data_IF_049001804151
#
_entry.id   IF_049001804151
#
_cell.length_a   1.000
_cell.length_b   1.000
_cell.length_c   1.000
_cell.angle_alpha   90.00
_cell.angle_beta   90.00
_cell.angle_gamma   90.00
#
_symmetry.space_group_name_H-M   'P 1'
#
loop_
_entity.id
_entity.type
_entity.pdbx_description
1 polymer ?
#
# COMPACT_ATOMS: atom_id res chain seq x y z
N UNK A 1 -19.06 -19.35 -0.70
CA UNK A 1 -17.89 -19.27 0.09
C UNK A 1 -17.42 -18.55 1.27
N UNK A 2 -17.69 -19.48 2.44
CA UNK A 2 -17.75 -18.62 3.45
C UNK A 2 -16.11 -18.59 3.90
N UNK A 3 -15.25 -17.86 3.96
CA UNK A 3 -14.39 -17.82 4.42
C UNK A 3 -14.26 -17.98 5.87
N UNK A 4 -13.38 -19.08 6.73
CA UNK A 4 -13.36 -19.53 7.66
C UNK A 4 -13.69 -18.75 8.64
N UNK A 5 -14.52 -18.75 10.05
CA UNK A 5 -14.81 -17.96 10.55
C UNK A 5 -13.53 -17.73 11.74
N UNK A 6 -12.60 -18.48 11.88
CA UNK A 6 -11.99 -19.26 12.99
C UNK A 6 -10.90 -18.09 13.61
N UNK A 7 -10.48 -17.34 14.10
CA UNK A 7 -9.13 -16.53 14.42
C UNK A 7 -8.70 -17.41 14.66
N UNK A 8 -7.01 -17.70 14.42
CA UNK A 8 -6.13 -18.46 14.40
C UNK A 8 -5.62 -18.13 16.05
N UNK A 9 -6.40 -18.88 17.06
CA UNK A 9 -5.49 -18.69 18.58
C UNK A 9 -4.96 -20.13 18.66
N UNK A 10 -3.57 -19.84 19.06
CA UNK A 10 -2.98 -20.88 20.18
C UNK A 10 -2.16 -20.22 20.98
N UNK A 11 -2.57 -20.55 22.35
CA UNK A 11 -1.18 -19.86 23.31
C UNK A 11 -0.18 -20.63 23.58
N UNK A 12 1.12 -20.12 23.10
CA UNK A 12 2.47 -19.91 24.64
C UNK A 12 3.34 -20.13 24.04
N UNK A 13 3.94 -18.82 23.97
CA UNK A 13 5.27 -18.01 23.68
C UNK A 13 4.62 -16.78 22.65
N UNK A 14 5.79 -15.92 22.90
CA UNK A 14 5.07 -14.54 22.03
C UNK A 14 4.89 -15.01 20.46
N UNK A 15 3.69 -14.87 20.39
CA UNK A 15 3.38 -15.08 18.75
C UNK A 15 3.12 -13.96 18.06
N UNK A 16 4.02 -13.92 17.36
CA UNK A 16 3.48 -13.04 16.03
C UNK A 16 2.58 -12.56 15.64
N UNK A 17 1.38 -11.93 15.97
CA UNK A 17 0.38 -12.29 14.79
C UNK A 17 0.43 -11.46 13.62
N UNK A 18 0.30 -12.39 12.41
CA UNK A 18 0.45 -11.88 11.35
C UNK A 18 0.12 -10.76 10.64
N UNK A 19 0.23 -9.41 10.52
CA UNK A 19 -0.40 -8.29 10.20
C UNK A 19 -1.46 -8.49 8.88
N UNK A 20 -2.68 -8.38 9.00
CA UNK A 20 -3.17 -8.28 7.28
C UNK A 20 -4.45 -6.93 7.59
N UNK A 21 -3.97 -5.76 6.69
CA UNK A 21 -4.59 -4.35 6.92
C UNK A 21 -4.67 -4.33 5.11
N UNK A 22 -5.77 -3.70 4.66
CA UNK A 22 -6.23 -2.69 3.84
C UNK A 22 -6.53 -3.85 2.57
N UNK A 23 -7.61 -4.93 2.88
CA UNK A 23 -7.49 -5.47 1.33
C UNK A 23 -8.33 -4.97 0.50
N UNK A 24 -7.52 -5.14 -0.58
CA UNK A 24 -8.58 -4.72 -1.88
C UNK A 24 -8.41 -5.65 -3.22
N UNK A 25 -9.61 -5.94 -3.61
CA UNK A 25 -9.62 -7.13 -4.96
C UNK A 25 -8.54 -6.49 -6.49
N UNK A 26 -8.39 -7.33 -7.05
CA UNK A 26 -7.75 -6.81 -8.03
C UNK A 26 -9.12 -5.98 -9.27
N UNK A 27 -8.85 -5.53 -9.81
CA UNK A 27 -9.41 -5.13 -10.46
C UNK A 27 -10.59 -6.09 -11.34
N UNK A 28 -9.91 -7.27 -11.67
CA UNK A 28 -10.51 -8.26 -12.38
C UNK A 28 -11.05 -9.20 -11.24
N UNK A 29 -11.07 -8.97 -10.04
CA UNK A 29 -11.37 -9.89 -9.36
C UNK A 29 -10.75 -11.18 -8.33
N UNK A 30 -9.21 -11.45 -9.62
CA UNK A 30 -8.92 -12.49 -9.59
C UNK A 30 -7.77 -12.77 -8.03
N UNK A 31 -7.70 -11.85 -7.37
CA UNK A 31 -6.65 -11.50 -6.17
C UNK A 31 -7.02 -10.34 -5.43
N UNK A 32 -6.26 -10.65 -4.43
CA UNK A 32 -6.53 -9.64 -3.24
C UNK A 32 -4.98 -8.62 -3.09
N UNK A 33 -5.22 -7.10 -2.94
CA UNK A 33 -3.88 -6.62 -2.48
C UNK A 33 -4.09 -6.88 -1.15
N UNK A 34 -2.97 -6.56 -0.44
CA UNK A 34 -2.64 -6.69 1.07
C UNK A 34 -1.89 -6.04 1.68
N UNK A 35 -1.69 -5.37 2.78
CA UNK A 35 -0.26 -5.13 3.38
C UNK A 35 -0.06 -5.75 4.66
N UNK A 36 0.94 -6.61 4.25
CA UNK A 36 1.12 -7.90 5.37
C UNK A 36 2.88 -7.85 5.99
N UNK A 37 2.71 -8.16 6.81
CA UNK A 37 4.45 -8.63 7.84
C UNK A 37 4.73 -10.44 7.24
N UNK A 38 3.38 -11.16 6.98
CA UNK A 38 4.00 -12.31 6.62
C UNK A 38 4.92 -13.23 5.97
N UNK A 39 6.08 -13.53 7.15
CA UNK A 39 7.41 -14.32 7.36
C UNK A 39 8.11 -13.05 6.95
N UNK A 40 7.84 -11.48 7.43
CA UNK A 40 8.68 -10.88 7.11
C UNK A 40 8.69 -9.68 8.21
N UNK A 41 9.93 -9.03 8.58
CA UNK A 41 10.22 -8.20 9.49
C UNK A 41 9.68 -6.39 9.50
N UNK A 42 9.06 -6.58 8.56
CA UNK A 42 8.60 -5.01 7.94
C UNK A 42 7.45 -5.48 6.97
N UNK A 43 6.58 -4.82 7.58
CA UNK A 43 4.83 -4.39 6.40
C UNK A 43 5.61 -4.45 5.01
N UNK A 44 4.67 -4.98 4.05
CA UNK A 44 4.61 -5.26 2.65
C UNK A 44 3.29 -4.93 2.20
N UNK A 45 3.97 -4.69 0.87
CA UNK A 45 2.28 -4.78 -0.25
C UNK A 45 2.59 -6.54 -0.60
N UNK A 46 1.35 -7.41 -0.90
CA UNK A 46 1.42 -8.42 -1.44
C UNK A 46 0.15 -8.85 -2.47
N UNK A 47 0.21 -9.48 -3.48
CA UNK A 47 -1.04 -9.83 -3.67
C UNK A 47 -0.82 -11.16 -3.71
N UNK A 48 -2.24 -11.82 -3.36
CA UNK A 48 -2.80 -12.72 -3.12
C UNK A 48 -3.65 -13.42 -4.50
N UNK A 49 -3.49 -14.83 -5.38
CA UNK A 49 -4.14 -15.09 -5.98
C UNK A 49 -5.31 -15.83 -5.38
N UNK A 50 -6.33 -15.77 -5.65
CA UNK A 50 -7.79 -16.40 -4.90
C UNK A 50 -7.99 -17.81 -5.60
N UNK A 51 -7.06 -18.38 -6.77
CA UNK A 51 -7.28 -19.42 -7.39
C UNK A 51 -6.50 -20.45 -6.84
N UNK A 52 -5.33 -20.02 -6.88
CA UNK A 52 -4.11 -21.00 -6.35
C UNK A 52 -3.78 -20.56 -5.16
N UNK A 53 -4.48 -19.79 -4.20
CA UNK A 53 -4.10 -19.45 -2.61
C UNK A 53 -2.24 -18.65 -2.70
N UNK A 54 -1.64 -18.44 -3.98
CA UNK A 54 -0.17 -18.23 -3.97
C UNK A 54 -0.04 -16.65 -3.54
N UNK A 55 0.94 -16.41 -2.28
CA UNK A 55 1.29 -15.37 -1.94
C UNK A 55 2.26 -15.13 -2.72
N UNK A 56 2.19 -13.64 -3.23
CA UNK A 56 3.85 -12.69 -4.20
C UNK A 56 3.73 -11.58 -3.21
N UNK A 57 5.00 -10.72 -2.82
CA UNK A 57 5.43 -9.65 -2.31
C UNK A 57 5.57 -8.69 -3.80
N UNK A 58 4.98 -7.93 -3.60
CA UNK A 58 4.95 -6.90 -4.90
C UNK A 58 5.62 -5.72 -4.68
N UNK A 59 6.06 -5.15 -3.39
CA UNK A 59 7.22 -4.26 -2.87
C UNK A 59 8.26 -4.80 -3.15
N UNK A 60 9.22 -5.17 -3.63
CA UNK A 60 10.04 -6.26 -3.60
C UNK A 60 11.86 -5.11 -3.24
N UNK A 61 11.33 -4.05 -3.54
CA UNK A 61 12.69 -3.11 -3.34
C UNK A 61 12.44 -2.32 -2.15
N UNK A 62 11.68 -2.14 -1.66
CA UNK A 62 11.77 -0.88 -0.86
C UNK A 62 11.68 -2.01 0.94
N UNK A 63 12.50 -1.42 1.26
CA UNK A 63 13.45 -2.06 2.93
C UNK A 63 12.87 -1.28 3.96
N UNK A 64 12.14 -0.21 3.98
CA UNK A 64 10.86 0.13 4.92
C UNK A 64 9.42 -0.41 5.22
N UNK A 65 8.61 -0.33 5.83
CA UNK A 65 7.63 -0.81 6.56
C UNK A 65 6.62 0.32 5.07
N UNK A 66 5.69 -0.57 4.90
CA UNK A 66 3.99 -0.18 3.96
C UNK A 66 3.21 0.14 5.06
N UNK A 67 2.57 1.22 4.85
CA UNK A 67 1.70 1.84 6.13
C UNK A 67 0.46 1.74 5.71
N UNK A 68 -0.15 1.69 4.20
CA UNK A 68 -1.00 1.49 3.25
C UNK A 68 -0.92 2.12 1.72
N UNK A 69 -2.13 1.35 0.88
CA UNK A 69 -1.85 1.59 -0.57
C UNK A 69 -2.90 1.65 -0.40
N UNK A 70 -3.61 2.26 -2.27
CA UNK A 70 -5.11 2.41 -2.91
C UNK A 70 -4.54 1.70 -4.63
N UNK A 71 -5.23 0.89 -4.97
CA UNK A 71 -5.22 0.61 -6.36
C UNK A 71 -6.19 1.59 -6.99
N UNK A 72 -5.55 2.10 -8.12
CA UNK A 72 -6.03 3.09 -8.91
C UNK A 72 -7.50 2.58 -9.64
N UNK A 73 -8.31 3.37 -10.06
CA UNK A 73 -9.90 3.16 -11.20
C UNK A 73 -9.78 1.75 -11.88
N UNK A 74 -8.35 2.35 -12.72
CA UNK A 74 -8.42 1.47 -13.75
C UNK A 74 -7.63 0.25 -13.56
N UNK A 75 -6.78 -0.23 -12.06
CA UNK A 75 -6.33 -1.22 -11.78
C UNK A 75 -4.89 -1.61 -12.82
N UNK A 76 -4.13 -0.36 -13.31
CA UNK A 76 -2.80 -0.68 -13.33
C UNK A 76 -1.62 -0.34 -12.34
N UNK A 77 -2.04 1.04 -11.38
CA UNK A 77 -1.23 1.10 -10.82
C UNK A 77 -1.82 1.00 -8.82
N UNK A 78 -0.56 1.20 -7.92
CA UNK A 78 -1.01 1.19 -6.78
C UNK A 78 -0.40 1.99 -6.26
N UNK A 79 -0.67 3.14 -5.60
CA UNK A 79 -0.32 4.15 -5.04
C UNK A 79 0.42 3.50 -3.46
N UNK A 80 1.22 3.62 -2.75
CA UNK A 80 1.46 3.10 -1.13
C UNK A 80 2.23 4.18 -0.57
N UNK A 81 1.69 4.05 0.39
CA UNK A 81 2.55 5.06 1.45
C UNK A 81 3.35 4.25 2.37
N UNK A 82 4.77 4.71 2.39
CA UNK A 82 6.03 3.83 2.84
C UNK A 82 6.46 4.57 4.52
N UNK A 83 6.84 4.35 5.55
CA UNK A 83 7.12 4.72 6.30
C UNK A 83 9.00 4.43 6.30
N UNK A 84 9.54 5.67 6.14
CA UNK A 84 11.00 5.85 6.12
C UNK A 84 11.29 7.32 6.94
N UNK A 85 12.14 6.51 8.78
CA UNK A 85 12.59 7.29 9.48
C UNK A 85 11.25 7.80 10.26
N UNK A 86 10.10 7.70 10.07
CA UNK A 86 9.28 8.26 10.85
C UNK A 86 8.42 9.26 9.96
N UNK A 87 8.60 9.34 8.75
CA UNK A 87 8.30 10.06 7.37
C UNK A 87 7.43 9.22 6.69
N UNK A 88 6.33 9.88 6.02
CA UNK A 88 5.75 9.01 4.57
C UNK A 88 6.92 9.13 3.29
N UNK A 89 6.89 8.44 2.57
CA UNK A 89 7.34 8.52 1.03
C UNK A 89 6.25 8.04 0.61
N UNK A 90 5.76 8.36 -0.39
CA UNK A 90 4.98 8.52 -1.79
C UNK A 90 5.34 7.41 -2.67
N UNK A 91 5.08 6.12 -2.74
CA UNK A 91 5.36 5.14 -4.17
C UNK A 91 4.25 4.68 -4.91
N UNK A 92 4.70 4.86 -6.20
CA UNK A 92 3.67 4.33 -6.92
C UNK A 92 4.44 2.88 -7.87
N UNK A 93 3.34 2.09 -7.94
CA UNK A 93 3.88 0.68 -8.66
C UNK A 93 3.41 0.20 -10.09
N UNK A 94 3.64 -0.07 -10.81
CA UNK A 94 2.80 -0.79 -12.11
C UNK A 94 2.43 -2.07 -12.09
N UNK A 95 1.46 -2.09 -11.97
CA UNK A 95 0.96 -3.85 -11.73
C UNK A 95 1.62 -4.64 -13.00
N UNK A 96 1.89 -4.10 -14.22
CA UNK A 96 2.13 -4.84 -15.36
C UNK A 96 3.81 -5.26 -15.45
N UNK A 97 4.46 -4.00 -15.30
CA UNK A 97 5.94 -4.46 -15.20
C UNK A 97 6.61 -4.51 -13.95
N UNK A 98 6.18 -4.44 -12.94
CA UNK A 98 6.47 -4.55 -11.34
C UNK A 98 7.41 -3.55 -11.13
N UNK A 99 7.30 -2.45 -11.58
CA UNK A 99 8.37 -1.11 -11.65
C UNK A 99 7.49 -0.17 -10.49
N UNK A 100 8.64 0.13 -9.75
CA UNK A 100 8.40 1.35 -8.76
C UNK A 100 9.43 2.48 -9.31
N UNK A 101 8.39 3.63 -8.98
CA UNK A 101 8.82 4.95 -8.98
C UNK A 101 8.29 6.30 -7.40
N UNK A 102 9.23 6.60 -6.91
CA UNK A 102 8.88 7.69 -5.93
C UNK A 102 8.12 8.75 -6.69
N UNK A 103 6.93 9.11 -5.69
CA UNK A 103 6.60 10.58 -5.97
C UNK A 103 7.34 11.52 -5.39
N UNK A 104 8.33 12.23 -6.39
CA UNK A 104 9.35 13.09 -5.24
C UNK A 104 8.66 14.70 -5.15
N UNK A 105 8.82 15.47 -4.17
CA UNK A 105 8.53 16.90 -4.24
C UNK A 105 6.87 17.01 -3.37
N UNK A 106 7.08 15.66 -2.49
CA UNK A 106 6.07 15.60 -1.18
C UNK A 106 6.48 16.29 0.24
N UNK A 107 5.90 17.19 0.71
CA UNK A 107 6.05 18.01 1.73
C UNK A 107 6.81 16.66 2.57
N UNK A 108 7.64 17.44 3.84
CA UNK A 108 8.04 16.49 4.80
C UNK A 108 6.48 16.21 5.78
N UNK A 109 6.08 15.11 6.13
CA UNK A 109 4.83 14.68 6.88
C UNK A 109 4.92 13.35 7.01
N UNK A 110 3.10 13.19 7.78
CA UNK A 110 2.62 11.65 7.73
C UNK A 110 1.61 11.89 6.67
N UNK A 111 1.52 10.79 5.56
CA UNK A 111 0.71 11.13 4.80
C UNK A 111 -0.79 10.22 4.91
N UNK A 112 -1.82 10.68 4.99
CA UNK A 112 -3.07 9.47 4.98
C UNK A 112 -4.52 9.28 3.77
N UNK A 113 -5.36 9.22 3.75
CA UNK A 113 -6.28 8.56 3.46
C UNK A 113 -6.14 8.97 1.48
N UNK A 114 -5.20 8.53 1.15
CA UNK A 114 -4.98 8.28 -0.37
C UNK A 114 -6.51 8.28 -1.05
N UNK A 115 -6.92 8.97 -2.17
CA UNK A 115 -7.96 9.03 -2.73
C UNK A 115 -7.84 8.57 -4.13
N UNK A 116 -7.71 8.25 -4.95
CA UNK A 116 -7.84 8.22 -6.87
C UNK A 116 -8.85 9.16 -7.28
N UNK A 117 -8.52 10.06 -7.98
CA UNK A 117 -9.37 10.29 -9.20
C UNK A 117 -9.97 9.56 -9.86
N UNK A 118 -10.52 9.84 -10.91
CA UNK A 118 -11.32 8.72 -11.69
C UNK A 118 -10.52 8.45 -12.74
N UNK A 119 -9.79 9.16 -13.41
CA UNK A 119 -8.61 9.46 -14.27
C UNK A 119 -7.63 8.34 -14.20
N UNK A 120 -7.23 7.84 -12.78
CA UNK A 120 -6.44 7.12 -12.47
C UNK A 120 -4.83 7.70 -12.92
N UNK A 121 -4.75 9.04 -12.73
CA UNK A 121 -3.62 9.65 -12.72
C UNK A 121 -3.15 10.99 -11.62
N UNK A 122 -4.38 11.24 -11.46
CA UNK A 122 -4.40 12.23 -10.15
C UNK A 122 -4.71 11.62 -8.42
N UNK A 123 -3.81 11.61 -7.90
CA UNK A 123 -4.34 11.15 -6.34
C UNK A 123 -4.40 12.05 -5.22
N UNK A 124 -5.24 12.25 -4.51
CA UNK A 124 -5.79 12.86 -3.49
C UNK A 124 -5.40 12.57 -2.26
N UNK A 125 -4.67 13.18 -1.51
CA UNK A 125 -4.23 12.54 -0.15
C UNK A 125 -3.83 13.84 1.58
N UNK A 126 -4.24 13.05 2.56
CA UNK A 126 -4.11 13.96 3.65
C UNK A 126 -2.33 14.15 3.67
N UNK A 127 -2.22 15.25 4.79
CA UNK A 127 -0.49 15.27 4.67
C UNK A 127 -0.53 16.41 5.98
N UNK A 128 -0.15 15.95 7.22
CA UNK A 128 -0.05 17.08 8.36
C UNK A 128 1.63 16.35 8.95
N UNK A 129 1.96 17.45 9.34
CA UNK A 129 3.29 17.74 9.99
C UNK A 129 3.33 18.29 11.23
N UNK A 130 4.59 18.37 12.19
CA UNK A 130 4.67 19.40 13.27
C UNK A 130 4.11 21.03 12.79
N UNK A 131 4.89 21.07 11.62
CA UNK A 131 4.44 22.04 11.15
C UNK A 131 3.68 23.08 10.53
N UNK A 132 2.85 22.00 10.37
CA UNK A 132 1.77 21.86 9.05
C UNK A 132 0.24 21.34 9.83
N UNK A 133 -0.45 22.36 9.98
CA UNK A 133 -2.19 21.61 10.13
C UNK A 133 -2.53 20.37 9.21
N UNK A 134 -3.20 19.54 9.67
CA UNK A 134 -3.57 18.73 8.34
C UNK A 134 -4.62 19.49 7.05
N UNK A 135 -4.02 19.12 5.51
CA UNK A 135 -4.34 19.52 4.43
C UNK A 135 -3.99 18.55 4.10
N UNK A 136 -4.72 19.24 2.24
CA UNK A 136 -5.18 18.65 1.79
C UNK A 136 -4.89 18.42 0.64
N UNK A 137 -3.90 17.37 -0.16
CA UNK A 137 -2.88 18.05 -1.65
C UNK A 137 -3.67 17.02 -2.21
N UNK A 138 -2.78 17.13 -3.89
CA UNK A 138 -3.01 16.40 -5.07
C UNK A 138 -1.90 16.51 -5.77
N UNK A 139 -1.55 15.35 -6.28
CA UNK A 139 -0.28 15.42 -7.61
C UNK A 139 -0.93 14.45 -8.78
N UNK A 140 -0.37 14.70 -9.61
CA UNK A 140 0.02 14.09 -10.66
C UNK A 140 0.95 12.87 -10.89
N UNK A 141 0.84 11.49 -10.93
CA UNK A 141 1.55 10.56 -10.52
C UNK A 141 2.70 10.50 -11.81
N UNK A 142 2.26 10.88 -12.80
CA UNK A 142 3.18 10.97 -13.80
C UNK A 142 3.83 12.82 -14.48
N UNK A 143 3.68 13.63 -13.38
CA UNK A 143 4.40 14.80 -14.05
C UNK A 143 5.61 14.37 -13.24
N UNK A 144 6.75 15.23 -14.78
CA UNK A 144 7.85 15.15 -14.24
C UNK A 144 8.29 16.19 -12.69
N UNK A 145 8.59 15.38 -11.75
CA UNK A 145 9.12 15.98 -10.23
C UNK A 145 10.36 16.50 -10.24
N UNK A 146 10.72 17.60 -11.18
CA UNK A 146 12.04 18.58 -11.00
C UNK A 146 12.45 18.96 -9.66
#
# INVERSE_FOLDING_TARGET
MILDKRPFYHHRGSRHIEYFRTPQFSKDGKGIYVVTDFNSKVRYLAYLDLATKKYTRISKNTQWEIDNFKLSPDGKTIAVTCNEEGVSKLYVYDISTQLESQVKSIPFGVISDLTWHKNSLDLAFNLRSPRTPNNIYSVDIKEPQN
#
